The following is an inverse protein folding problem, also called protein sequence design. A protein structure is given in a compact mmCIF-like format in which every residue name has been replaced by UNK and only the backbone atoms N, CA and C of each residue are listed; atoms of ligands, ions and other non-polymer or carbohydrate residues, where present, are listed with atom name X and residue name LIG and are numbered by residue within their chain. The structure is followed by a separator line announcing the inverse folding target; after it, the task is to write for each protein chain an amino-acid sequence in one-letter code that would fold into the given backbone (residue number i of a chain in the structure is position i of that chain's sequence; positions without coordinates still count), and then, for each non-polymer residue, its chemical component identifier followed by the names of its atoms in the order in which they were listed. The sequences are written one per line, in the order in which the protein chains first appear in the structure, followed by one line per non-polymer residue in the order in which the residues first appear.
data_IF_682973615635
#
_entry.id   IF_682973615635
#
_cell.length_a   1.000
_cell.length_b   1.000
_cell.length_c   1.000
_cell.angle_alpha   90.00
_cell.angle_beta   90.00
_cell.angle_gamma   90.00
#
_symmetry.space_group_name_H-M   'P 1'
#
loop_
_entity.id
_entity.type
_entity.pdbx_description
1 polymer ?
#
# COMPACT_ATOMS: atom_id res chain seq x y z
N UNK A 1 -49.00 36.64 -36.86
CA UNK A 1 -47.51 36.06 -36.59
C UNK A 1 -46.91 37.29 -36.18
N UNK A 2 -46.46 37.09 -34.94
CA UNK A 2 -46.07 38.25 -33.91
C UNK A 2 -44.51 37.58 -33.46
N UNK A 3 -43.53 37.73 -33.54
CA UNK A 3 -42.02 37.30 -33.15
C UNK A 3 -41.10 38.43 -32.01
N UNK A 4 -41.86 38.00 -30.29
CA UNK A 4 -40.82 38.64 -30.08
C UNK A 4 -39.74 38.49 -29.63
N UNK A 5 -38.41 39.39 -30.11
CA UNK A 5 -36.93 39.27 -30.14
C UNK A 5 -36.70 40.27 -28.90
N UNK A 6 -36.87 39.81 -27.56
CA UNK A 6 -36.27 40.09 -26.47
C UNK A 6 -35.46 39.93 -26.16
N UNK A 7 -33.97 41.22 -26.62
CA UNK A 7 -32.61 40.92 -26.69
C UNK A 7 -31.91 40.73 -25.53
N UNK A 8 -30.92 40.01 -25.14
CA UNK A 8 -30.44 39.92 -23.92
C UNK A 8 -28.99 41.50 -23.52
N UNK A 9 -29.88 41.42 -22.41
CA UNK A 9 -29.52 42.51 -21.59
C UNK A 9 -28.14 42.55 -21.30
N UNK A 10 -26.51 43.57 -21.37
CA UNK A 10 -25.69 43.38 -21.06
C UNK A 10 -25.36 43.15 -19.66
N UNK A 11 -26.23 43.56 -19.01
CA UNK A 11 -26.15 43.29 -17.40
C UNK A 11 -26.85 41.93 -17.10
N UNK A 12 -27.58 41.28 -17.51
CA UNK A 12 -27.76 40.10 -17.11
C UNK A 12 -27.29 39.31 -17.62
N UNK A 13 -25.97 39.14 -18.71
CA UNK A 13 -25.07 38.62 -19.32
C UNK A 13 -23.97 38.78 -18.05
N UNK A 14 -23.54 39.84 -17.81
CA UNK A 14 -22.61 40.15 -17.00
C UNK A 14 -23.06 39.61 -15.14
N UNK A 15 -24.32 39.78 -14.59
CA UNK A 15 -24.69 38.88 -13.94
C UNK A 15 -25.03 36.99 -13.43
N UNK A 16 -24.97 36.46 -14.67
CA UNK A 16 -25.13 35.16 -15.16
C UNK A 16 -23.57 34.58 -14.92
N UNK A 17 -22.77 35.35 -15.73
CA UNK A 17 -21.19 35.48 -15.21
C UNK A 17 -20.66 35.41 -14.62
N UNK A 18 -20.96 36.41 -13.37
CA UNK A 18 -20.90 36.57 -12.05
C UNK A 18 -21.37 35.37 -10.87
N UNK A 19 -22.41 34.80 -11.66
CA UNK A 19 -23.07 33.65 -10.83
C UNK A 19 -21.94 32.38 -10.80
N UNK A 20 -22.01 32.16 -12.28
CA UNK A 20 -21.30 30.97 -12.71
C UNK A 20 -19.62 30.88 -12.10
N UNK A 21 -19.14 32.12 -12.10
CA UNK A 21 -17.77 32.28 -11.91
C UNK A 21 -17.89 31.99 -10.13
N UNK A 22 -18.31 32.21 -9.37
CA UNK A 22 -18.64 31.93 -7.99
C UNK A 22 -19.05 30.44 -7.45
N UNK A 23 -19.73 30.18 -8.50
CA UNK A 23 -20.14 28.56 -8.42
C UNK A 23 -18.84 27.86 -8.59
N UNK A 24 -18.40 27.97 -9.91
CA UNK A 24 -17.44 27.12 -10.68
C UNK A 24 -16.42 27.15 -9.80
N UNK A 25 -15.99 28.50 -8.71
CA UNK A 25 -14.59 28.02 -7.66
C UNK A 25 -15.71 27.38 -6.65
N UNK A 26 -16.01 27.49 -6.31
CA UNK A 26 -17.04 26.13 -5.27
C UNK A 26 -16.71 25.24 -5.62
N UNK A 27 -17.27 24.76 -6.89
CA UNK A 27 -17.08 23.07 -7.49
C UNK A 27 -16.03 22.99 -7.84
N UNK A 28 -14.75 23.63 -8.21
CA UNK A 28 -13.31 23.30 -8.53
C UNK A 28 -12.88 22.81 -7.49
N UNK A 29 -13.38 23.90 -6.16
CA UNK A 29 -12.06 23.11 -4.84
C UNK A 29 -12.66 21.88 -4.89
N UNK A 30 -13.89 21.73 -4.46
CA UNK A 30 -14.68 20.35 -3.93
C UNK A 30 -13.90 19.04 -4.91
N UNK A 31 -13.52 19.43 -6.54
CA UNK A 31 -13.28 18.54 -6.89
C UNK A 31 -11.65 18.10 -7.24
N UNK A 32 -10.66 19.31 -6.72
CA UNK A 32 -9.61 18.99 -6.81
C UNK A 32 -8.99 18.16 -5.34
N UNK A 33 -9.61 18.43 -4.52
CA UNK A 33 -9.59 17.97 -3.11
C UNK A 33 -10.42 16.18 -3.29
N UNK A 34 -11.61 16.09 -3.79
CA UNK A 34 -11.65 14.84 -4.38
C UNK A 34 -10.79 13.79 -4.96
N UNK A 35 -9.90 14.62 -6.13
CA UNK A 35 -9.05 14.47 -6.81
C UNK A 35 -7.62 13.73 -5.86
N UNK A 36 -7.43 14.24 -4.40
CA UNK A 36 -6.68 14.42 -4.49
C UNK A 36 -6.52 13.28 -3.16
N UNK A 37 -7.45 13.11 -2.94
CA UNK A 37 -8.43 12.12 -1.62
C UNK A 37 -8.07 10.67 -2.58
N UNK A 38 -8.88 10.56 -3.49
CA UNK A 38 -8.61 9.54 -4.29
C UNK A 38 -7.31 8.97 -4.70
N UNK A 39 -6.51 9.66 -5.20
CA UNK A 39 -4.98 9.70 -5.43
C UNK A 39 -4.40 8.82 -4.06
N UNK A 40 -4.41 9.52 -2.88
CA UNK A 40 -3.87 8.85 -1.65
C UNK A 40 -4.79 7.35 -1.63
N UNK A 41 -5.96 7.23 -1.55
CA UNK A 41 -6.60 6.03 -1.48
C UNK A 41 -6.25 5.28 -2.66
N UNK A 42 -6.06 5.25 -3.11
CA UNK A 42 -5.59 4.23 -4.63
C UNK A 42 -4.33 3.73 -3.95
N UNK A 43 -3.21 5.46 -3.51
CA UNK A 43 -2.07 4.38 -2.95
C UNK A 43 -2.18 3.49 -1.94
N UNK A 44 -2.78 3.79 -0.90
CA UNK A 44 -3.20 3.27 0.37
C UNK A 44 -3.37 1.93 0.12
N UNK A 45 -4.38 1.74 -1.49
CA UNK A 45 -5.03 0.58 -1.60
C UNK A 45 -3.90 -0.30 -2.20
N UNK A 46 -2.78 0.60 -2.75
CA UNK A 46 -1.67 -0.26 -3.29
C UNK A 46 -0.71 -0.93 -2.72
N UNK A 47 -0.24 0.15 -1.46
CA UNK A 47 0.90 -0.41 -0.63
C UNK A 47 -0.05 -1.85 0.45
N UNK A 48 -1.45 -1.70 0.86
CA UNK A 48 -2.17 -2.80 1.20
C UNK A 48 -2.33 -3.93 0.58
N UNK A 49 -2.32 -4.04 -0.72
CA UNK A 49 -2.16 -5.54 -1.58
C UNK A 49 -0.99 -5.61 -1.58
N UNK A 50 0.20 -5.09 -1.87
CA UNK A 50 1.57 -5.53 -1.70
C UNK A 50 1.98 -6.06 -0.73
N UNK A 51 1.85 -5.64 0.75
CA UNK A 51 1.43 -5.91 2.02
C UNK A 51 1.28 -7.50 2.28
N UNK A 52 0.10 -7.83 1.62
CA UNK A 52 -0.31 -8.71 1.56
C UNK A 52 -0.20 -9.58 1.10
N UNK A 53 0.02 -9.56 -0.07
CA UNK A 53 1.36 -10.27 -1.01
C UNK A 53 2.67 -10.85 -0.74
N UNK A 54 3.73 -9.88 0.48
CA UNK A 54 4.29 -10.42 1.05
C UNK A 54 4.20 -10.98 2.15
N UNK A 55 3.12 -10.60 3.08
CA UNK A 55 2.68 -11.87 3.96
C UNK A 55 2.40 -12.75 3.63
N UNK A 56 1.41 -13.33 2.26
CA UNK A 56 1.48 -14.58 1.83
C UNK A 56 2.43 -15.57 1.33
N UNK A 57 4.03 -15.07 1.09
CA UNK A 57 5.09 -15.44 0.63
C UNK A 57 5.73 -15.76 1.65
N UNK A 58 5.84 -14.68 2.23
CA UNK A 58 6.38 -14.76 3.77
C UNK A 58 5.64 -16.06 5.06
N UNK A 59 4.49 -16.08 5.03
CA UNK A 59 3.98 -17.26 5.23
C UNK A 59 4.45 -18.75 4.84
N UNK A 60 4.07 -18.60 3.37
CA UNK A 60 5.06 -19.88 2.92
C UNK A 60 6.14 -20.36 3.17
N UNK A 61 7.40 -19.56 3.06
CA UNK A 61 8.47 -19.46 3.60
C UNK A 61 8.69 -19.73 5.22
N UNK A 62 8.12 -19.63 5.90
CA UNK A 62 7.83 -19.85 7.46
C UNK A 62 7.03 -21.35 6.94
N UNK A 63 6.40 -21.63 6.60
CA UNK A 63 5.19 -23.11 6.41
C UNK A 63 6.48 -24.08 5.71
N UNK A 64 7.71 -23.76 4.79
CA UNK A 64 7.54 -24.64 4.24
C UNK A 64 9.88 -24.53 4.13
N UNK A 65 10.13 -23.66 5.10
CA UNK A 65 11.63 -23.58 5.31
C UNK A 65 11.51 -23.80 6.92
N UNK A 66 12.65 -24.59 7.49
CA UNK A 66 12.31 -24.85 8.78
C UNK A 66 13.27 -24.02 9.27
N UNK A 67 14.17 -23.17 8.88
CA UNK A 67 15.38 -22.23 9.71
C UNK A 67 15.34 -20.83 8.24
N UNK A 68 15.09 -19.57 8.82
CA UNK A 68 15.03 -18.71 7.50
C UNK A 68 15.22 -17.01 8.43
N UNK A 69 15.75 -16.31 7.82
CA UNK A 69 16.33 -14.97 8.44
C UNK A 69 15.57 -13.86 7.68
N UNK A 70 15.26 -12.99 7.72
CA UNK A 70 14.17 -11.53 7.12
C UNK A 70 15.48 -10.33 7.66
N UNK A 71 16.07 -10.03 6.92
CA UNK A 71 16.72 -8.87 6.78
C UNK A 71 16.44 -7.57 5.99
N UNK A 72 16.60 -6.23 6.79
CA UNK A 72 16.30 -5.25 6.49
C UNK A 72 16.88 -4.61 5.47
N UNK A 73 17.96 -4.56 4.29
CA UNK A 73 18.73 -3.98 3.75
C UNK A 73 18.39 -2.47 3.09
N UNK A 74 18.35 -1.78 4.07
CA UNK A 74 17.78 -0.31 3.67
C UNK A 74 16.39 -0.40 3.33
N UNK A 75 15.96 -0.24 2.12
CA UNK A 75 14.97 0.00 1.71
C UNK A 75 14.26 -1.54 0.41
N UNK A 76 14.63 -2.50 0.96
CA UNK A 76 14.55 -3.65 0.47
C UNK A 76 14.38 -4.67 1.31
N UNK A 77 13.54 -5.98 1.71
CA UNK A 77 13.54 -6.97 2.68
C UNK A 77 13.71 -7.77 2.20
N UNK A 78 15.08 -8.82 2.35
CA UNK A 78 15.78 -9.86 1.96
C UNK A 78 15.49 -11.14 2.95
N UNK A 79 15.17 -12.20 2.34
CA UNK A 79 14.93 -13.35 3.08
C UNK A 79 15.84 -14.52 2.69
N UNK A 80 16.56 -15.04 3.72
CA UNK A 80 17.61 -16.07 3.43
C UNK A 80 16.97 -17.36 4.33
N UNK A 81 17.51 -18.14 3.81
CA UNK A 81 17.43 -19.47 4.06
C UNK A 81 19.00 -20.00 4.65
N UNK A 82 18.67 -20.10 5.89
CA UNK A 82 19.57 -20.55 7.37
C UNK A 82 19.53 -22.12 7.86
N UNK A 83 19.28 -22.88 7.06
CA UNK A 83 19.15 -24.59 6.90
C UNK A 83 21.26 -24.99 7.00
N UNK A 84 21.55 -24.50 5.69
CA UNK A 84 23.09 -24.35 5.93
C UNK A 84 24.29 -23.64 5.79
N UNK A 85 25.19 -23.77 6.60
CA UNK A 85 26.43 -22.63 6.77
C UNK A 85 26.34 -21.79 5.55
N UNK A 86 25.85 -21.50 4.55
CA UNK A 86 25.56 -20.95 3.81
C UNK A 86 24.71 -20.19 3.59
N UNK A 87 24.19 -19.18 3.72
CA UNK A 87 22.96 -18.73 3.94
C UNK A 87 22.61 -18.12 2.09
N UNK A 88 21.35 -18.85 1.76
CA UNK A 88 20.72 -18.93 0.51
C UNK A 88 19.60 -17.98 0.61
N UNK A 89 19.56 -17.09 -0.58
CA UNK A 89 18.77 -16.41 -0.88
C UNK A 89 17.53 -16.60 -1.41
N UNK A 90 16.50 -16.97 -0.55
CA UNK A 90 14.99 -17.53 -1.43
C UNK A 90 14.23 -16.29 -1.90
N UNK A 91 14.76 -14.82 -1.58
CA UNK A 91 14.04 -14.08 -2.05
C UNK A 91 13.98 -12.86 -1.76
N UNK A 92 14.01 -11.37 -2.51
CA UNK A 92 13.93 -9.93 -2.01
C UNK A 92 13.08 -9.41 -2.67
N UNK A 93 12.32 -8.36 -1.60
CA UNK A 93 11.09 -7.57 -1.74
C UNK A 93 11.76 -6.19 -2.06
N UNK A 94 12.20 -5.81 -3.49
CA UNK A 94 12.34 -4.09 -3.62
C UNK A 94 11.70 -3.54 -5.45
N UNK A 95 11.15 -2.43 -4.58
CA UNK A 95 10.78 -1.52 -5.91
C UNK A 95 11.20 -0.52 -5.90
N UNK A 96 10.98 0.37 -7.43
CA UNK A 96 11.79 2.10 -7.58
C UNK A 96 11.14 2.62 -6.53
N UNK A 97 9.79 2.09 -6.18
CA UNK A 97 8.80 3.83 -5.70
C UNK A 97 8.80 3.65 -3.92
N UNK A 98 8.39 1.70 -3.38
CA UNK A 98 8.24 1.26 -2.34
C UNK A 98 9.36 1.21 -1.26
N UNK A 99 9.39 1.60 -0.29
CA UNK A 99 10.43 0.86 0.61
C UNK A 99 9.57 -0.27 1.69
N UNK A 100 10.31 -1.19 2.01
CA UNK A 100 10.09 -2.42 3.16
C UNK A 100 10.53 -2.19 3.91
N UNK A 101 9.79 -2.58 5.67
CA UNK A 101 10.94 -2.64 6.75
C UNK A 101 9.88 -3.86 7.34
N UNK A 102 10.26 -5.20 7.85
CA UNK A 102 10.14 -5.99 8.72
C UNK A 102 10.51 -6.02 9.96
N UNK A 103 9.58 -5.96 11.05
CA UNK A 103 10.37 -6.81 12.53
C UNK A 103 9.53 -7.49 12.80
N UNK A 104 10.21 -8.87 13.44
CA UNK A 104 9.54 -9.96 13.90
C UNK A 104 10.09 -10.43 14.74
N UNK A 105 9.24 -10.12 16.09
CA UNK A 105 8.96 -10.94 16.71
C UNK A 105 8.62 -12.61 17.47
N UNK A 106 10.33 -13.31 17.84
CA UNK A 106 9.51 -14.53 17.94
C UNK A 106 9.09 -15.22 18.92
N UNK A 107 7.62 -14.89 19.00
CA UNK A 107 6.67 -15.44 19.87
C UNK A 107 6.79 -16.99 20.11
N UNK A 108 6.92 -17.68 19.13
CA UNK A 108 7.22 -19.35 19.47
C UNK A 108 8.19 -19.88 17.53
N UNK A 109 8.10 -20.80 17.60
CA UNK A 109 8.98 -21.78 16.18
C UNK A 109 7.74 -21.78 15.44
N UNK A 110 6.58 -22.35 16.33
CA UNK A 110 5.19 -22.16 15.48
C UNK A 110 4.79 -21.09 15.35
N UNK A 111 4.86 -20.01 15.69
CA UNK A 111 4.16 -18.62 15.43
C UNK A 111 5.09 -17.72 15.39
N UNK A 112 5.24 -16.45 14.36
CA UNK A 112 5.96 -15.49 14.13
C UNK A 112 5.14 -14.56 14.14
N UNK A 113 5.44 -13.14 15.39
CA UNK A 113 4.78 -12.00 14.97
C UNK A 113 5.55 -11.56 13.98
N UNK A 114 4.93 -10.93 12.89
CA UNK A 114 5.14 -9.91 11.81
C UNK A 114 4.45 -8.56 11.84
N UNK A 115 5.47 -7.44 11.73
CA UNK A 115 5.03 -6.19 11.97
C UNK A 115 6.08 -5.97 10.58
N UNK A 116 5.19 -5.59 9.43
CA UNK A 116 5.54 -5.52 8.32
C UNK A 116 5.24 -3.92 7.85
N UNK A 117 5.61 -3.05 7.60
CA UNK A 117 5.45 -1.44 6.88
C UNK A 117 5.96 -1.17 5.76
N UNK A 118 4.91 -0.63 4.98
CA UNK A 118 5.33 0.07 3.61
C UNK A 118 5.45 1.58 3.25
N UNK A 119 5.89 1.69 2.61
CA UNK A 119 6.26 3.29 2.51
C UNK A 119 6.31 3.73 0.98
N UNK A 120 5.90 4.92 0.69
CA UNK A 120 6.74 5.26 -0.55
C UNK A 120 7.83 6.17 -0.18
N UNK A 121 8.60 6.03 -1.57
CA UNK A 121 9.72 6.91 -1.01
C UNK A 121 9.49 8.26 -1.29
N UNK A 122 9.04 9.15 -2.04
CA UNK A 122 8.54 10.41 -2.43
C UNK A 122 7.57 10.95 -1.15
N UNK A 123 6.94 10.14 -0.49
CA UNK A 123 5.75 10.41 0.32
C UNK A 123 5.88 9.35 1.55
N UNK A 124 7.05 9.42 2.41
CA UNK A 124 6.83 8.85 3.36
C UNK A 124 5.93 8.67 4.74
N UNK A 125 5.27 9.87 4.84
CA UNK A 125 4.06 9.90 5.56
C UNK A 125 2.71 9.07 5.05
N UNK A 126 2.96 8.51 4.19
CA UNK A 126 1.97 7.39 3.47
C UNK A 126 2.30 6.35 3.20
N UNK A 127 2.36 5.99 4.76
CA UNK A 127 2.69 4.18 4.99
C UNK A 127 1.91 3.53 5.59
N UNK A 128 1.69 1.74 5.46
CA UNK A 128 1.22 1.21 5.44
C UNK A 128 1.78 0.19 6.33
N UNK A 129 1.15 -0.32 7.29
CA UNK A 129 1.66 -1.15 8.51
C UNK A 129 1.05 -2.46 8.44
N UNK A 130 1.08 -3.55 8.20
CA UNK A 130 0.44 -4.82 8.77
C UNK A 130 0.98 -5.45 9.98
N UNK A 131 0.09 -5.96 10.70
CA UNK A 131 0.40 -6.64 12.05
C UNK A 131 -0.35 -8.08 11.43
N UNK A 132 0.78 -9.01 11.30
CA UNK A 132 -0.07 -10.55 11.25
C UNK A 132 1.21 -11.87 12.02
N UNK A 133 0.12 -12.87 11.95
CA UNK A 133 1.06 -14.01 12.32
C UNK A 133 1.62 -14.79 11.23
N UNK A 134 2.63 -15.17 11.24
CA UNK A 134 3.43 -16.25 10.24
C UNK A 134 2.93 -17.75 11.29
N UNK A 135 2.62 -18.45 10.99
CA UNK A 135 2.04 -19.87 11.53
C UNK A 135 2.75 -21.27 10.74
N UNK A 136 3.45 -22.30 10.91
CA UNK A 136 3.65 -23.37 10.73
C UNK A 136 2.29 -24.31 11.06
N UNK A 137 1.87 -24.49 9.43
CA UNK A 137 1.41 -26.05 9.74
C UNK A 137 1.78 -27.32 10.71
N UNK A 138 0.73 -27.36 11.47
CA UNK A 138 1.05 -29.11 12.46
C UNK A 138 0.89 -29.76 11.50
N UNK A 139 2.26 -30.69 10.92
CA UNK A 139 2.28 -32.29 9.94
C UNK A 139 3.43 -32.59 9.74
N UNK A 140 4.58 -31.60 9.70
CA UNK A 140 6.04 -32.53 8.89
C UNK A 140 7.09 -32.46 9.78
N UNK A 141 6.82 -32.78 11.22
CA UNK A 141 7.22 -33.25 12.40
C UNK A 141 7.41 -34.74 12.84
N UNK A 142 6.52 -35.44 11.71
CA UNK A 142 6.31 -36.81 12.24
C UNK A 142 6.73 -38.04 11.24
N UNK A 143 8.08 -37.52 10.72
CA UNK A 143 8.93 -38.67 10.26
C UNK A 143 9.76 -39.24 10.44
N UNK A 144 10.16 -39.43 11.75
CA UNK A 144 11.33 -40.46 12.50
C UNK A 144 11.05 -41.88 11.70
N UNK A 145 12.18 -42.23 11.21
CA UNK A 145 11.92 -43.76 11.28
C UNK A 145 14.11 -44.07 10.71
#
# INVERSE_FOLDING_TARGET
MIHDQKGLTLIEVLASLAIISVIGLLLWNVLFQGISYSKKAASQTSLQQEANQISMKLTRIHQTNPSYEIVNNGCQLEVYNTQTDDKQLITAFSDEKTCYTADIDESSDHSKQLELTLYLKDAPQDKFTLLTVLYKLKGSSDHEN
#
